data_IF_094591993147
#
_entry.id   IF_094591993147
#
_cell.length_a   1.000
_cell.length_b   1.000
_cell.length_c   1.000
_cell.angle_alpha   90.00
_cell.angle_beta   90.00
_cell.angle_gamma   90.00
#
_symmetry.space_group_name_H-M   'P 1'
#
loop_
_entity.id
_entity.type
_entity.pdbx_description
1 polymer ?
#
# COMPACT_ATOMS: atom_id res chain seq x y z
N UNK A 1 8.34 -12.32 -25.97
CA UNK A 1 8.37 -12.97 -24.86
C UNK A 1 8.53 -12.52 -23.28
N UNK A 2 9.29 -11.00 -23.67
CA UNK A 2 9.13 -10.35 -22.19
C UNK A 2 7.95 -10.02 -21.78
N UNK A 3 7.27 -9.55 -22.86
CA UNK A 3 5.79 -8.85 -22.13
C UNK A 3 4.94 -9.83 -20.95
N UNK A 4 4.85 -10.94 -22.15
CA UNK A 4 4.27 -12.17 -21.35
C UNK A 4 4.39 -12.65 -20.01
N UNK A 5 5.93 -12.51 -19.38
CA UNK A 5 6.99 -13.02 -18.32
C UNK A 5 6.42 -11.53 -17.31
N UNK A 6 6.71 -10.35 -17.73
CA UNK A 6 6.43 -9.37 -16.98
C UNK A 6 4.82 -8.81 -16.29
N UNK A 7 4.34 -9.35 -16.99
CA UNK A 7 2.58 -9.76 -16.83
C UNK A 7 2.46 -10.94 -15.78
N UNK A 8 2.92 -12.47 -15.61
CA UNK A 8 3.02 -13.50 -15.32
C UNK A 8 3.53 -13.17 -14.07
N UNK A 9 4.65 -12.39 -13.99
CA UNK A 9 5.45 -12.17 -12.53
C UNK A 9 4.66 -10.73 -11.58
N UNK A 10 4.41 -9.50 -12.17
CA UNK A 10 3.35 -8.97 -11.92
C UNK A 10 1.94 -9.07 -11.56
N UNK A 11 1.39 -10.18 -11.48
CA UNK A 11 0.19 -10.96 -11.22
C UNK A 11 0.50 -11.74 -10.10
N UNK A 12 1.77 -12.72 -10.19
CA UNK A 12 1.98 -13.47 -8.95
C UNK A 12 2.75 -12.38 -7.81
N UNK A 13 3.27 -11.17 -7.93
CA UNK A 13 3.71 -10.81 -6.80
C UNK A 13 3.17 -9.96 -5.65
N UNK A 14 1.81 -9.32 -5.76
CA UNK A 14 0.79 -9.35 -4.90
C UNK A 14 0.59 -10.26 -4.11
N UNK A 15 1.13 -11.40 -4.78
CA UNK A 15 0.03 -12.48 -3.72
C UNK A 15 1.41 -12.79 -2.58
N UNK A 16 2.64 -12.80 -3.23
CA UNK A 16 3.86 -12.92 -2.56
C UNK A 16 4.10 -11.73 -1.36
N UNK A 17 3.83 -10.39 -1.73
CA UNK A 17 3.92 -9.61 -0.64
C UNK A 17 2.61 -9.90 0.13
N UNK A 18 1.26 -10.34 0.02
CA UNK A 18 0.60 -10.62 1.04
C UNK A 18 0.77 -11.74 1.68
N UNK A 19 1.70 -12.34 1.71
CA UNK A 19 1.94 -13.60 2.70
C UNK A 19 3.70 -13.19 3.13
N UNK A 20 4.18 -12.23 2.79
CA UNK A 20 5.20 -11.30 3.22
C UNK A 20 4.25 -10.69 4.51
N UNK A 21 3.53 -9.89 4.15
CA UNK A 21 2.62 -8.63 5.19
C UNK A 21 2.08 -9.94 6.27
N UNK A 22 1.87 -10.93 5.69
CA UNK A 22 1.52 -12.03 7.25
C UNK A 22 2.25 -12.28 8.03
N UNK A 23 3.67 -12.66 7.41
CA UNK A 23 4.90 -12.91 8.32
C UNK A 23 5.34 -11.79 9.21
N UNK A 24 5.15 -10.58 8.52
CA UNK A 24 5.77 -9.10 9.25
C UNK A 24 4.75 -8.74 10.41
N UNK A 25 3.34 -9.11 10.51
CA UNK A 25 2.51 -8.74 11.22
C UNK A 25 2.26 -9.71 12.71
N UNK A 26 3.14 -11.30 11.98
CA UNK A 26 3.43 -12.39 13.04
C UNK A 26 4.38 -12.10 13.83
N UNK A 27 5.38 -11.53 13.51
CA UNK A 27 6.87 -10.87 13.75
C UNK A 27 6.39 -9.71 14.86
N UNK A 28 5.41 -8.82 14.19
CA UNK A 28 5.28 -7.21 15.10
C UNK A 28 4.14 -7.93 16.56
N UNK A 29 2.73 -9.21 16.23
CA UNK A 29 2.78 -9.46 17.12
C UNK A 29 3.24 -10.02 18.66
N UNK A 30 4.63 -10.43 17.86
CA UNK A 30 5.46 -11.42 18.93
C UNK A 30 6.33 -10.39 20.01
N UNK A 31 6.36 -9.11 19.71
CA UNK A 31 6.72 -7.61 20.24
C UNK A 31 5.52 -6.33 21.09
N UNK A 32 4.57 -6.60 19.87
CA UNK A 32 4.01 -5.36 20.09
C UNK A 32 4.17 -4.04 19.36
N UNK A 33 3.64 -3.38 19.33
CA UNK A 33 3.70 -1.77 18.46
C UNK A 33 4.59 -1.35 19.40
N UNK A 34 5.70 -0.66 19.04
CA UNK A 34 6.34 1.09 20.00
C UNK A 34 5.33 2.12 19.97
N UNK A 35 5.46 2.94 20.34
CA UNK A 35 5.41 3.90 20.80
C UNK A 35 6.09 5.50 20.41
N UNK A 36 5.80 6.78 20.71
CA UNK A 36 6.42 8.19 20.28
C UNK A 36 7.54 8.26 21.05
N UNK A 37 7.08 7.23 22.64
CA UNK A 37 8.34 7.77 23.49
C UNK A 37 9.29 6.51 23.43
N UNK A 38 9.30 5.54 22.39
CA UNK A 38 10.03 4.79 22.68
C UNK A 38 10.67 3.85 23.89
N UNK A 39 9.97 3.87 24.88
CA UNK A 39 9.49 3.30 26.75
C UNK A 39 9.10 2.25 26.62
N UNK A 40 8.61 1.44 27.06
CA UNK A 40 7.90 -0.06 27.43
C UNK A 40 6.56 0.78 27.89
N UNK A 41 5.66 0.29 26.75
CA UNK A 41 4.16 0.59 26.83
C UNK A 41 4.05 -0.79 27.75
N UNK A 42 4.33 -1.58 28.57
CA UNK A 42 3.06 -2.70 29.02
C UNK A 42 2.17 -2.22 30.20
N UNK A 43 2.81 -0.59 30.97
CA UNK A 43 2.08 0.20 31.89
C UNK A 43 0.80 0.45 31.72
N UNK A 44 0.28 0.86 30.55
CA UNK A 44 -0.61 1.64 29.85
C UNK A 44 -1.23 0.90 28.68
N UNK A 45 -1.44 -0.29 28.72
CA UNK A 45 -1.71 -1.00 27.04
C UNK A 45 -3.59 -0.87 27.41
N UNK A 46 -3.61 -0.45 26.09
CA UNK A 46 -5.36 -0.33 25.90
C UNK A 46 -5.88 -1.52 24.74
N UNK A 47 -6.75 -1.85 24.53
CA UNK A 47 -7.42 -2.55 23.53
C UNK A 47 -7.72 -2.40 22.28
N UNK A 48 -7.20 -2.93 20.94
CA UNK A 48 -7.15 -2.63 19.91
C UNK A 48 -8.17 -1.75 19.20
N UNK A 49 -9.96 -2.69 19.68
CA UNK A 49 -11.16 -2.11 19.61
C UNK A 49 -11.56 -1.36 20.91
N UNK A 50 -12.15 -0.48 20.80
CA UNK A 50 -12.46 0.14 19.68
C UNK A 50 -11.72 1.59 19.11
N UNK A 51 -10.50 1.66 20.17
CA UNK A 51 -10.01 3.28 19.60
C UNK A 51 -9.00 2.94 18.56
N UNK A 52 -8.31 1.82 18.40
CA UNK A 52 -7.54 1.90 17.03
C UNK A 52 -8.63 1.46 15.55
N UNK A 53 -9.42 0.92 15.96
CA UNK A 53 -10.59 0.63 14.99
C UNK A 53 -11.12 1.67 14.50
N UNK A 54 -11.21 2.53 14.85
CA UNK A 54 -12.17 3.73 15.01
C UNK A 54 -10.77 4.52 14.20
N UNK A 55 -10.06 4.87 14.59
CA UNK A 55 -8.79 5.53 14.07
C UNK A 55 -8.56 5.32 13.18
N UNK A 56 -8.39 4.08 13.06
CA UNK A 56 -8.22 3.22 11.30
C UNK A 56 -8.85 3.60 9.96
N UNK A 57 -10.61 3.67 10.97
CA UNK A 57 -12.03 4.17 9.71
C UNK A 57 -11.60 5.57 9.30
N UNK A 58 -11.15 6.66 10.57
CA UNK A 58 -10.87 7.61 9.88
C UNK A 58 -9.52 7.54 8.80
N UNK A 59 -8.90 7.20 9.39
CA UNK A 59 -7.23 7.15 8.20
C UNK A 59 -8.16 6.69 6.80
N UNK A 60 -8.88 5.21 6.75
CA UNK A 60 -9.14 5.24 5.53
C UNK A 60 -10.13 5.67 5.23
N UNK A 61 -11.13 6.94 5.49
CA UNK A 61 -11.54 7.76 5.29
C UNK A 61 -10.82 8.82 4.28
N UNK A 62 -9.33 9.50 4.98
CA UNK A 62 -8.50 10.28 4.17
C UNK A 62 -8.41 9.57 3.04
N UNK A 63 -8.17 8.34 3.04
CA UNK A 63 -7.77 7.73 1.34
C UNK A 63 -9.09 7.77 0.34
N UNK A 64 -9.97 7.93 0.75
CA UNK A 64 -11.07 8.60 -0.38
C UNK A 64 -10.60 9.82 -1.16
N UNK A 65 -9.57 10.44 -0.98
CA UNK A 65 -8.89 11.57 -1.54
C UNK A 65 -8.80 11.02 -2.73
N UNK A 66 -8.40 9.82 -2.93
CA UNK A 66 -7.68 9.24 -3.97
C UNK A 66 -8.72 9.19 -5.07
N UNK A 67 -10.11 9.04 -4.59
CA UNK A 67 -11.33 9.08 -5.60
C UNK A 67 -11.58 10.24 -5.94
N UNK A 68 -11.50 11.44 -5.16
CA UNK A 68 -11.36 12.62 -6.00
C UNK A 68 -10.09 12.76 -7.32
N UNK A 69 -9.07 12.31 -6.79
CA UNK A 69 -7.64 12.76 -7.76
C UNK A 69 -8.71 11.46 -9.35
N UNK A 70 -9.01 10.81 -9.05
CA UNK A 70 -9.23 9.77 -10.67
C UNK A 70 -10.60 10.43 -10.87
N UNK A 71 -11.37 11.02 -10.30
CA UNK A 71 -12.30 11.52 -10.78
C UNK A 71 -12.58 13.12 -11.95
N UNK A 72 -10.97 13.91 -10.60
CA UNK A 72 -11.52 15.49 -11.16
C UNK A 72 -10.02 15.54 -12.13
N UNK A 73 -8.84 14.52 -11.84
CA UNK A 73 -7.85 14.42 -12.73
C UNK A 73 -7.03 13.28 -12.99
N UNK A 74 -7.37 12.53 -13.02
CA UNK A 74 -7.23 11.13 -13.69
C UNK A 74 -5.33 10.84 -14.36
N UNK A 75 -5.09 11.25 -14.70
CA UNK A 75 -3.84 11.79 -15.85
C UNK A 75 -2.44 12.18 -14.93
N UNK A 76 -3.04 13.01 -13.98
CA UNK A 76 -2.17 14.02 -12.79
C UNK A 76 -1.13 13.18 -12.64
N UNK A 77 -1.12 12.20 -12.33
CA UNK A 77 0.53 11.79 -11.91
C UNK A 77 0.72 10.58 -13.14
N UNK A 78 0.41 10.57 -14.10
CA UNK A 78 0.50 9.86 -15.48
C UNK A 78 1.43 10.29 -16.53
N UNK A 79 2.47 9.85 -17.44
CA UNK A 79 2.88 10.38 -18.14
C UNK A 79 2.68 10.45 -19.59
N UNK A 80 2.18 11.28 -20.20
CA UNK A 80 1.21 11.32 -21.22
C UNK A 80 1.77 10.51 -22.69
N UNK A 81 3.18 10.35 -22.39
CA UNK A 81 3.84 9.94 -23.73
C UNK A 81 3.57 8.24 -23.55
N UNK A 82 2.81 7.51 -22.73
CA UNK A 82 2.01 6.36 -22.26
C UNK A 82 0.87 6.10 -23.44
N UNK A 83 0.09 7.02 -23.75
CA UNK A 83 -0.84 7.17 -24.60
C UNK A 83 -0.19 7.10 -26.40
N UNK A 84 0.81 7.07 -26.25
CA UNK A 84 1.40 6.54 -27.92
C UNK A 84 2.59 5.24 -27.56
N UNK A 85 1.92 4.10 -28.55
CA UNK A 85 2.09 2.80 -29.03
C UNK A 85 3.52 2.82 -28.91
N UNK A 86 3.91 1.94 -27.60
CA UNK A 86 5.52 1.49 -28.12
C UNK A 86 6.45 1.25 -29.83
N UNK A 87 7.41 2.34 -29.17
CA UNK A 87 8.13 1.95 -31.13
C UNK A 87 9.84 2.18 -30.46
N UNK A 88 10.23 0.92 -30.92
CA UNK A 88 11.80 -0.17 -30.61
C UNK A 88 12.65 1.04 -31.26
N UNK A 89 12.33 1.96 -32.18
CA UNK A 89 13.01 2.81 -33.32
C UNK A 89 13.31 3.95 -32.88
N UNK A 90 12.22 4.56 -31.54
CA UNK A 90 11.74 6.31 -31.21
C UNK A 90 12.29 6.35 -29.98
N UNK A 91 13.08 6.82 -29.29
CA UNK A 91 13.06 6.99 -27.55
C UNK A 91 12.42 8.19 -27.71
N UNK A 92 11.18 8.40 -26.56
CA UNK A 92 10.70 9.74 -25.85
C UNK A 92 11.96 10.62 -26.08
#
# INVERSE_FOLDING_TARGET
ATLTRFFMIHFILPFIILSLVMIHLLFLHQSGSNNPLGINSNIDKIPFHPYFSFKDLLGFLLLFMLTFLTLSNPYLLGDPDNFIPANPLVTP
#
